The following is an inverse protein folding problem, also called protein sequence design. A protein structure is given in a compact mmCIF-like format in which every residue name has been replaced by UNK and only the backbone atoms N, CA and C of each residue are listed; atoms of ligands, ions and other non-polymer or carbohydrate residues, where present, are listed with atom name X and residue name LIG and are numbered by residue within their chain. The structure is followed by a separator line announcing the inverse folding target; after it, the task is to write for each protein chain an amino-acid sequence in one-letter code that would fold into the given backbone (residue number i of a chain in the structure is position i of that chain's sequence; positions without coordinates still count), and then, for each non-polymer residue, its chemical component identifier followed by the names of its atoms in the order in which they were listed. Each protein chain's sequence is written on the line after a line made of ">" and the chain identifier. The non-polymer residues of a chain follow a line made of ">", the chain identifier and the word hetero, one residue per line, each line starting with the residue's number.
data_IF_463970250052
#
_entry.id   IF_463970250052
#
_cell.length_a   1.000
_cell.length_b   1.000
_cell.length_c   1.000
_cell.angle_alpha   90.00
_cell.angle_beta   90.00
_cell.angle_gamma   90.00
#
_symmetry.space_group_name_H-M   'P 1'
#
loop_
_entity.id
_entity.type
_entity.pdbx_description
1 polymer ?
#
# COMPACT_ATOMS: atom_id res chain seq x y z
N UNK A 1 3.53 -3.12 -19.69
CA UNK A 1 2.64 -4.16 -19.41
C UNK A 1 2.56 -4.13 -18.16
N UNK A 2 1.47 -5.21 -17.48
CA UNK A 2 1.42 -5.06 -15.61
C UNK A 2 1.97 -6.03 -15.41
N UNK A 3 2.08 -5.62 -13.70
CA UNK A 3 2.58 -6.43 -13.02
C UNK A 3 1.79 -6.34 -11.57
N UNK A 4 1.60 -7.06 -10.55
CA UNK A 4 0.86 -6.66 -9.31
C UNK A 4 1.88 -7.10 -8.59
N UNK A 5 1.44 -6.54 -7.17
CA UNK A 5 1.79 -7.03 -6.05
C UNK A 5 1.10 -7.34 -4.51
N UNK A 6 0.01 -7.27 -4.70
CA UNK A 6 -1.45 -8.04 -4.56
C UNK A 6 -2.31 -7.87 -4.42
N UNK A 7 -3.88 -8.56 -4.38
CA UNK A 7 -5.42 -8.61 -4.83
C UNK A 7 -5.91 -7.84 -3.41
N UNK A 8 -5.15 -8.20 -2.28
CA UNK A 8 -5.53 -7.88 -0.60
C UNK A 8 -4.78 -7.57 -0.18
N UNK A 9 -5.38 -6.21 1.38
CA UNK A 9 -4.63 -5.92 2.19
C UNK A 9 -4.10 -6.46 2.85
N UNK A 10 -2.38 -6.70 3.39
CA UNK A 10 -1.95 -7.61 4.25
C UNK A 10 -1.93 -7.81 5.61
N UNK A 11 -2.96 -7.03 6.25
CA UNK A 11 -3.69 -7.60 7.26
C UNK A 11 -5.00 -8.09 6.77
N UNK A 12 -5.95 -8.07 6.08
CA UNK A 12 -6.58 -8.81 5.34
C UNK A 12 -5.90 -10.31 5.53
N UNK A 13 -5.28 -10.82 5.09
CA UNK A 13 -4.57 -11.60 4.47
C UNK A 13 -4.10 -12.51 5.97
N UNK A 14 -3.55 -11.51 6.97
CA UNK A 14 -2.97 -12.50 8.36
C UNK A 14 -4.52 -12.22 9.35
N UNK A 15 -5.32 -11.56 9.30
CA UNK A 15 -6.58 -11.92 9.68
C UNK A 15 -7.66 -12.40 9.76
N UNK A 16 -8.06 -12.64 8.14
CA UNK A 16 -8.96 -13.20 7.53
C UNK A 16 -8.89 -14.76 7.16
N UNK A 17 -7.50 -14.66 6.17
CA UNK A 17 -6.91 -15.90 5.49
C UNK A 17 -6.02 -16.87 6.45
N UNK A 18 -5.41 -16.43 7.12
CA UNK A 18 -4.57 -17.01 8.36
C UNK A 18 -3.19 -17.44 7.49
N UNK A 19 -3.04 -15.85 7.07
CA UNK A 19 -1.59 -15.74 6.01
C UNK A 19 -0.84 -14.63 6.03
N UNK A 20 0.56 -15.03 7.26
CA UNK A 20 1.28 -13.28 8.00
C UNK A 20 1.86 -13.10 7.16
N UNK A 21 2.86 -14.19 6.05
CA UNK A 21 3.61 -13.83 5.40
C UNK A 21 3.79 -13.23 4.88
N UNK A 22 3.13 -11.59 4.18
CA UNK A 22 2.96 -11.27 3.24
C UNK A 22 2.93 -9.54 3.08
N UNK A 23 3.72 -9.64 4.27
CA UNK A 23 4.00 -8.09 4.38
C UNK A 23 5.42 -7.90 3.81
N UNK A 24 5.84 -6.74 3.27
CA UNK A 24 6.51 -6.68 3.07
C UNK A 24 8.01 -5.60 3.80
N UNK A 25 9.05 -6.09 3.87
CA UNK A 25 9.93 -5.27 4.94
C UNK A 25 10.36 -3.67 4.20
N UNK A 26 9.88 -2.91 4.79
CA UNK A 26 10.24 -1.22 4.39
C UNK A 26 11.65 -0.83 4.19
N UNK A 27 12.09 -1.63 4.92
CA UNK A 27 13.66 -1.24 5.55
C UNK A 27 14.29 -1.78 4.81
N UNK A 28 13.91 -3.12 3.85
CA UNK A 28 14.59 -3.37 2.57
C UNK A 28 15.51 -4.57 3.09
N UNK A 29 15.73 -4.96 5.07
CA UNK A 29 16.47 -5.32 4.92
C UNK A 29 16.36 -7.49 4.96
N UNK A 30 15.26 -7.32 4.85
CA UNK A 30 14.73 -9.10 5.34
C UNK A 30 14.00 -9.12 3.86
N UNK A 31 13.15 -10.45 3.77
CA UNK A 31 12.49 -10.76 2.54
C UNK A 31 11.10 -11.29 2.89
N UNK A 32 10.31 -11.20 2.57
CA UNK A 32 9.78 -10.38 0.80
C UNK A 32 10.74 -9.05 1.54
N UNK A 33 10.48 -8.31 0.45
CA UNK A 33 10.77 -6.76 1.02
C UNK A 33 10.51 -6.00 -1.04
N UNK A 34 10.95 -4.77 -0.69
CA UNK A 34 10.16 -3.69 -2.12
C UNK A 34 11.73 -3.66 -3.40
N UNK A 35 12.77 -3.82 -2.45
CA UNK A 35 13.84 -3.57 -3.36
C UNK A 35 14.05 -5.28 -4.32
N UNK A 36 13.80 -6.49 -3.59
CA UNK A 36 13.27 -7.09 -4.20
C UNK A 36 12.42 -7.22 -5.58
N UNK A 37 11.06 -6.53 -5.47
CA UNK A 37 10.59 -6.12 -6.34
C UNK A 37 10.84 -5.34 -7.52
N UNK A 38 11.71 -4.30 -7.23
CA UNK A 38 12.30 -3.33 -7.94
C UNK A 38 13.39 -4.04 -8.94
N UNK A 39 13.93 -4.69 -8.39
CA UNK A 39 15.47 -5.67 -8.89
C UNK A 39 14.29 -6.54 -9.99
N UNK A 40 13.46 -7.22 -10.00
CA UNK A 40 12.59 -8.13 -10.54
C UNK A 40 11.90 -6.89 -11.76
N UNK A 41 11.49 -5.84 -11.26
CA UNK A 41 10.47 -5.14 -12.23
C UNK A 41 12.35 -4.41 -13.43
N UNK A 42 13.33 -4.27 -13.02
CA UNK A 42 14.26 -3.31 -13.65
C UNK A 42 14.90 -4.47 -14.57
N UNK A 43 14.91 -5.90 -14.24
CA UNK A 43 15.49 -6.96 -14.82
C UNK A 43 14.33 -6.65 -16.11
N UNK A 44 13.12 -6.87 -16.10
CA UNK A 44 11.83 -7.11 -17.13
C UNK A 44 11.54 -6.07 -17.78
N UNK A 45 12.09 -5.18 -17.24
CA UNK A 45 11.74 -3.39 -18.15
C UNK A 45 13.11 -3.21 -18.99
N UNK A 46 14.32 -3.36 -18.52
CA UNK A 46 15.29 -3.20 -19.09
C UNK A 46 15.50 -4.86 -20.44
N UNK A 47 14.92 -6.27 -19.77
CA UNK A 47 14.92 -6.95 -21.16
C UNK A 47 14.33 -7.14 -22.45
N UNK A 48 12.77 -6.52 -21.57
CA UNK A 48 11.99 -6.66 -22.91
C UNK A 48 11.35 -4.90 -23.72
N UNK A 49 12.46 -4.23 -23.11
CA UNK A 49 12.04 -2.57 -23.49
C UNK A 49 10.76 -1.68 -23.72
N UNK A 50 10.05 -2.53 -22.31
CA UNK A 50 8.79 -2.28 -22.44
C UNK A 50 8.48 -1.70 -20.71
N UNK A 51 7.84 -0.26 -20.56
CA UNK A 51 7.40 -0.07 -19.11
C UNK A 51 6.27 -0.77 -18.62
N UNK A 52 6.22 -0.46 -17.32
CA UNK A 52 5.57 -1.34 -16.20
C UNK A 52 4.23 -0.40 -15.61
N UNK A 53 3.24 -0.98 -15.26
CA UNK A 53 2.31 -0.56 -14.53
C UNK A 53 2.00 -1.19 -13.69
N UNK A 54 1.68 -1.00 -12.42
CA UNK A 54 1.80 -2.04 -11.26
C UNK A 54 0.24 -2.15 -10.97
N UNK A 55 -0.41 -2.94 -11.38
CA UNK A 55 -1.45 -3.09 -10.77
C UNK A 55 -1.82 -4.75 -10.10
N UNK A 56 -2.42 -5.24 -9.15
CA UNK A 56 -3.55 -4.33 -8.41
C UNK A 56 -2.84 -3.90 -7.25
N UNK A 57 -3.24 -2.48 -6.71
CA UNK A 57 -2.33 -2.10 -5.35
C UNK A 57 -3.59 -2.01 -4.52
N UNK A 58 -3.65 -2.93 -3.14
CA UNK A 58 -4.87 -2.97 -2.14
C UNK A 58 -4.07 -1.01 -1.88
N UNK A 59 -5.45 -0.92 -0.91
CA UNK A 59 -5.37 0.85 -0.32
C UNK A 59 -5.32 0.88 0.78
N UNK A 60 -4.85 -0.54 2.02
CA UNK A 60 -4.66 -0.23 3.05
C UNK A 60 -3.41 0.46 3.81
N UNK A 61 -3.32 1.03 4.91
CA UNK A 61 -2.04 1.74 5.17
C UNK A 61 -1.64 1.41 6.68
N UNK A 62 -0.79 1.95 7.52
CA UNK A 62 -0.42 1.96 8.65
C UNK A 62 -0.58 3.04 9.38
N UNK A 63 -0.67 4.41 8.63
CA UNK A 63 -0.64 5.91 8.45
C UNK A 63 -2.23 6.15 9.53
N UNK A 64 -3.11 5.72 8.89
CA UNK A 64 -4.61 6.36 9.73
C UNK A 64 -4.58 5.42 10.80
N UNK A 65 -5.37 5.94 11.88
CA UNK A 65 -5.92 5.47 12.78
C UNK A 65 -7.22 4.47 12.33
N UNK A 66 -8.10 4.69 11.35
CA UNK A 66 -8.77 4.15 10.59
C UNK A 66 -8.67 2.17 10.58
N UNK A 67 -7.01 2.35 10.74
CA UNK A 67 -7.11 0.84 10.02
C UNK A 67 -6.36 0.18 11.13
N UNK A 68 -7.71 -0.28 11.59
CA UNK A 68 -7.89 -1.51 12.91
C UNK A 68 -7.46 -2.43 12.44
N UNK A 69 -7.87 -2.79 11.24
CA UNK A 69 -7.59 -4.26 10.93
C UNK A 69 -9.10 -5.42 10.97
N UNK A 70 -10.19 -4.97 11.14
CA UNK A 70 -11.68 -5.31 10.61
C UNK A 70 -11.88 -4.99 9.50
N UNK A 71 -12.94 -5.50 8.95
CA UNK A 71 -13.56 -5.89 7.56
C UNK A 71 -13.88 -4.36 7.19
N UNK A 72 -13.03 -3.88 5.97
CA UNK A 72 -13.61 -3.04 5.19
C UNK A 72 -12.06 -2.16 5.66
N UNK A 73 -11.06 -2.58 6.79
CA UNK A 73 -10.39 -1.45 7.68
C UNK A 73 -8.83 -1.84 7.57
N UNK A 74 -8.44 -2.85 6.73
CA UNK A 74 -7.14 -3.67 7.05
C UNK A 74 -5.76 -2.86 6.75
N UNK A 75 -5.13 -2.83 7.67
CA UNK A 75 -3.43 -2.55 7.43
C UNK A 75 -2.93 -3.00 5.97
N UNK A 76 -1.82 -2.33 5.62
CA UNK A 76 -1.33 -2.69 4.34
C UNK A 76 0.35 -1.64 4.55
N UNK A 77 0.96 -1.64 3.87
CA UNK A 77 2.19 -0.51 3.65
C UNK A 77 3.01 -0.57 2.57
N UNK A 78 1.95 -1.11 1.12
CA UNK A 78 2.61 -0.70 -0.33
C UNK A 78 2.50 0.32 -1.04
N UNK A 79 0.89 0.85 -0.39
CA UNK A 79 1.29 2.18 -1.10
C UNK A 79 1.72 3.14 -0.44
N UNK A 80 2.58 3.64 1.29
CA UNK A 80 3.30 4.06 1.79
C UNK A 80 4.23 4.03 1.29
N UNK A 81 5.07 3.15 0.75
CA UNK A 81 6.28 2.76 0.33
C UNK A 81 6.14 3.32 -0.84
N UNK A 82 5.15 2.56 -1.84
CA UNK A 82 5.18 3.65 -3.19
C UNK A 82 5.09 4.78 -3.26
N UNK A 83 4.54 5.85 -2.61
CA UNK A 83 4.35 7.51 -2.71
C UNK A 83 5.12 7.63 -2.52
N UNK A 84 6.50 6.85 -1.12
CA UNK A 84 7.33 7.39 -0.69
C UNK A 84 8.66 7.39 -1.91
N UNK A 85 8.88 6.48 -2.43
CA UNK A 85 9.89 6.22 -3.38
C UNK A 85 9.80 5.97 -4.56
N UNK A 86 8.01 7.18 -5.51
CA UNK A 86 8.16 6.94 -6.55
C UNK A 86 9.24 7.75 -8.04
N UNK A 87 10.77 8.05 -7.57
CA UNK A 87 11.66 8.38 -8.26
C UNK A 87 12.33 6.48 -8.43
N UNK A 88 12.28 6.11 -7.38
CA UNK A 88 13.37 4.32 -7.58
C UNK A 88 12.02 4.08 -8.95
N UNK A 89 10.74 3.75 -8.09
CA UNK A 89 9.73 3.12 -9.22
C UNK A 89 10.11 3.46 -10.44
N UNK A 90 9.93 4.52 -11.15
CA UNK A 90 10.35 5.26 -12.33
C UNK A 90 11.12 4.63 -12.78
N UNK A 91 12.40 5.04 -12.09
CA UNK A 91 13.98 4.49 -12.28
C UNK A 91 13.94 2.83 -13.16
N UNK A 92 13.11 2.07 -12.40
CA UNK A 92 13.22 0.68 -13.11
C UNK A 92 12.12 0.15 -14.00
N UNK A 93 11.29 1.84 -14.43
CA UNK A 93 10.63 1.53 -15.45
C UNK A 93 9.33 1.76 -15.46
N UNK A 94 8.65 1.59 -13.98
CA UNK A 94 7.22 1.91 -13.77
C UNK A 94 6.70 3.31 -14.00
N UNK A 95 5.38 3.25 -15.04
CA UNK A 95 5.06 4.23 -15.40
C UNK A 95 3.29 4.29 -14.98
N UNK A 96 2.98 3.95 -13.80
CA UNK A 96 1.81 3.59 -13.44
C UNK A 96 1.19 2.94 -12.14
N UNK A 97 0.72 3.50 -11.19
CA UNK A 97 0.63 2.66 -9.90
C UNK A 97 -0.95 2.61 -10.09
N UNK A 98 -2.32 1.16 -9.93
CA UNK A 98 -3.53 1.74 -10.02
C UNK A 98 -3.62 0.50 -8.55
N UNK A 99 -4.49 1.47 -8.06
CA UNK A 99 -4.84 1.01 -6.73
C UNK A 99 -6.57 0.81 -6.55
N UNK A 100 -6.62 -0.32 -5.87
CA UNK A 100 -8.09 -1.03 -5.93
C UNK A 100 -8.21 -2.34 -5.14
N UNK A 101 -9.55 -2.19 -4.48
CA UNK A 101 -9.50 -3.43 -3.76
C UNK A 101 -10.10 -4.56 -4.44
N UNK A 102 -9.49 -6.04 -4.10
CA UNK A 102 -9.77 -7.48 -5.15
C UNK A 102 -10.76 -8.52 -4.73
N UNK A 103 -11.12 -7.80 -3.21
CA UNK A 103 -12.07 -8.66 -2.57
C UNK A 103 -13.17 -8.06 -1.95
N UNK A 104 -14.16 -8.55 -1.78
CA UNK A 104 -15.28 -7.70 -0.65
C UNK A 104 -14.51 -7.19 0.94
N UNK A 105 -14.97 -6.83 1.44
CA UNK A 105 -14.02 -6.47 3.03
C UNK A 105 -12.35 -6.15 2.89
N UNK A 106 -11.88 -5.80 1.78
CA UNK A 106 -10.58 -4.73 1.51
C UNK A 106 -10.87 -3.52 1.99
N UNK A 107 -9.88 -3.06 2.08
CA UNK A 107 -10.43 -1.44 2.54
C UNK A 107 -10.21 -0.31 1.22
N UNK A 108 -10.95 0.59 1.54
CA UNK A 108 -11.23 1.13 0.24
C UNK A 108 -11.12 2.79 0.15
N UNK A 109 -10.96 3.22 -0.91
CA UNK A 109 -10.78 5.01 -0.84
C UNK A 109 -12.46 5.53 -1.15
N UNK A 110 -13.26 5.07 0.18
CA UNK A 110 -14.77 5.61 -0.37
C UNK A 110 -14.91 5.19 1.18
N UNK A 111 -16.31 5.60 1.95
CA UNK A 111 -16.87 4.64 2.89
C UNK A 111 -17.73 3.84 2.40
N UNK A 112 -17.08 2.92 2.11
CA UNK A 112 -18.12 1.95 1.08
C UNK A 112 -18.40 1.29 2.32
N UNK A 113 -17.83 0.99 3.61
CA UNK A 113 -18.85 0.38 4.99
C UNK A 113 -19.43 0.94 5.52
N UNK A 114 -19.61 2.67 5.61
CA UNK A 114 -21.04 3.05 6.40
C UNK A 114 -20.56 2.67 8.07
N UNK A 115 -19.86 2.12 8.80
CA UNK A 115 -19.97 1.30 9.89
C UNK A 115 -19.16 2.33 11.12
N UNK A 116 -19.23 3.49 10.36
CA UNK A 116 -18.73 5.05 11.73
C UNK A 116 -17.38 4.59 11.83
N UNK A 117 -16.50 3.64 11.77
CA UNK A 117 -15.47 3.56 11.87
C UNK A 117 -14.04 4.71 11.23
N UNK A 118 -13.45 5.48 12.05
CA UNK A 118 -12.79 6.65 11.22
C UNK A 118 -11.82 7.25 12.54
N UNK A 119 -11.61 6.98 13.75
CA UNK A 119 -10.42 7.33 14.40
C UNK A 119 -10.41 6.26 15.94
N UNK A 120 -10.81 5.07 15.61
CA UNK A 120 -10.75 3.95 16.87
C UNK A 120 -9.29 3.83 17.25
N UNK A 121 -8.98 3.35 18.17
CA UNK A 121 -7.63 3.47 19.24
C UNK A 121 -6.32 2.77 18.83
N UNK A 122 -5.44 3.42 18.39
CA UNK A 122 -4.20 3.37 17.66
C UNK A 122 -3.69 2.04 17.66
N UNK A 123 -3.18 1.09 16.80
CA UNK A 123 -2.78 -0.27 16.25
C UNK A 123 -1.66 0.01 15.76
N UNK A 124 -0.19 -0.41 16.83
CA UNK A 124 0.90 -0.90 16.41
C UNK A 124 1.65 -2.48 16.26
N UNK A 125 2.39 -2.40 15.50
CA UNK A 125 2.92 -4.01 15.35
C UNK A 125 4.21 -3.47 14.21
N UNK A 126 4.58 -4.54 14.33
CA UNK A 126 5.91 -5.13 13.70
C UNK A 126 5.81 -5.28 12.53
N UNK A 127 4.49 -5.75 11.77
CA UNK A 127 4.56 -6.34 10.29
C UNK A 127 4.89 -5.12 9.80
N UNK A 128 6.02 -5.73 8.10
CA UNK A 128 6.36 -4.68 7.54
C UNK A 128 7.34 -4.16 7.83
N UNK A 129 8.50 -4.62 8.58
CA UNK A 129 9.49 -3.93 9.21
C UNK A 129 10.30 -5.03 9.73
N UNK A 130 11.71 -5.38 9.24
CA UNK A 130 12.97 -6.25 9.76
C UNK A 130 13.40 -5.83 11.14
N UNK A 131 13.12 -4.58 11.98
CA UNK A 131 13.54 -3.62 13.10
C UNK A 131 12.16 -2.53 13.34
N UNK A 132 11.88 -2.76 15.29
CA UNK A 132 11.16 -1.57 15.34
C UNK A 132 9.81 -1.61 15.22
N UNK A 133 8.67 -0.92 15.33
CA UNK A 133 7.45 -0.99 15.49
C UNK A 133 6.88 0.08 14.91
N UNK A 134 5.54 -0.04 13.92
CA UNK A 134 4.89 1.23 13.47
C UNK A 134 3.76 1.04 14.32
N UNK A 135 2.86 2.67 14.81
CA UNK A 135 2.09 2.42 14.90
C UNK A 135 0.93 4.08 13.84
N UNK A 136 -0.34 3.69 13.49
CA UNK A 136 -1.27 3.91 12.94
C UNK A 136 -1.47 5.35 13.90
N UNK A 137 -0.89 5.99 14.22
CA UNK A 137 -1.03 7.30 15.34
C UNK A 137 -1.77 8.38 14.66
N UNK A 138 -2.00 8.66 13.26
CA UNK A 138 -2.68 9.65 12.85
C UNK A 138 -4.39 9.44 12.91
N UNK A 139 -5.32 10.75 13.35
CA UNK A 139 -6.32 10.27 13.23
C UNK A 139 -6.90 11.35 11.71
N UNK A 140 -8.10 10.23 11.15
CA UNK A 140 -8.72 10.74 9.90
C UNK A 140 -9.49 11.75 9.77
N UNK A 141 -9.66 12.81 9.07
CA UNK A 141 -10.94 14.02 8.83
C UNK A 141 -11.79 13.61 8.63
N UNK A 142 -11.69 12.71 7.34
CA UNK A 142 -13.00 11.94 6.58
C UNK A 142 -12.84 10.41 7.12
N UNK A 143 -14.50 10.03 6.46
CA UNK A 143 -14.83 8.45 6.79
C UNK A 143 -14.70 7.50 6.15
N UNK A 144 -13.36 8.05 4.98
CA UNK A 144 -13.33 6.65 3.47
C UNK A 144 -13.03 5.53 4.80
N UNK A 145 -12.63 4.42 3.96
CA UNK A 145 -12.63 3.18 4.22
C UNK A 145 -10.91 2.95 4.74
N UNK A 146 -10.27 3.41 3.83
CA UNK A 146 -8.71 4.04 3.97
C UNK A 146 -7.61 5.10 5.03
N UNK A 147 -8.79 5.91 5.29
CA UNK A 147 -8.91 7.28 6.20
C UNK A 147 -8.72 8.09 5.09
N UNK A 148 -8.85 8.02 4.47
CA UNK A 148 -8.17 9.39 3.39
C UNK A 148 -7.15 8.89 2.84
N UNK A 149 -6.52 8.20 3.00
CA UNK A 149 -4.62 8.34 2.48
C UNK A 149 -4.70 8.45 1.30
N UNK A 150 -5.35 7.37 0.30
CA UNK A 150 -5.22 7.23 -1.10
C UNK A 150 -5.10 8.73 -1.21
N UNK A 151 -6.50 9.50 -1.05
CA UNK A 151 -6.80 11.12 -1.42
C UNK A 151 -6.17 11.96 -1.43
N UNK A 152 -5.47 11.96 0.19
CA UNK A 152 -4.42 12.43 0.47
C UNK A 152 -3.05 12.55 -0.67
N UNK A 153 -2.71 11.70 -0.48
CA UNK A 153 -1.76 10.96 -1.35
C UNK A 153 -1.76 11.59 -2.84
N UNK A 154 -2.76 11.58 -3.52
CA UNK A 154 -2.99 12.16 -4.43
C UNK A 154 -3.16 13.42 -4.75
N UNK A 155 -3.79 13.76 -3.84
CA UNK A 155 -3.31 15.51 -3.99
C UNK A 155 -2.10 15.64 -3.46
N UNK A 156 -1.73 15.19 -2.98
CA UNK A 156 0.09 15.61 -2.75
C UNK A 156 0.69 15.22 -4.26
N UNK A 157 0.73 13.99 -5.00
CA UNK A 157 1.31 13.45 -5.88
C UNK A 157 1.08 15.13 -7.04
N UNK A 158 -0.47 15.22 -7.34
CA UNK A 158 -0.49 16.06 -8.16
C UNK A 158 -0.59 16.98 -8.17
N UNK A 159 -0.41 18.02 -7.01
CA UNK A 159 0.49 19.34 -6.74
C UNK A 159 1.99 18.92 -7.46
N UNK A 160 2.23 18.18 -7.14
CA UNK A 160 3.95 18.30 -7.80
C UNK A 160 4.00 16.67 -8.95
N UNK A 161 3.76 16.65 -9.92
CA UNK A 161 3.70 15.08 -10.57
C UNK A 161 5.29 14.95 -10.72
N UNK A 162 5.65 14.18 -10.17
CA UNK A 162 6.93 13.32 -11.19
C UNK A 162 6.65 13.10 -12.46
N UNK A 163 7.85 13.47 -13.54
CA UNK A 163 7.73 14.02 -14.81
C UNK A 163 8.24 12.46 -14.55
N UNK A 164 7.99 11.63 -16.10
CA UNK A 164 8.42 10.20 -16.39
C UNK A 164 9.30 10.31 -17.57
N UNK A 165 10.49 9.77 -17.73
CA UNK A 165 11.52 10.23 -19.16
C UNK A 165 10.87 9.65 -20.53
#
# INVERSE_FOLDING_TARGET
>A
MFNDVADRDAGYYKYVVGRPNVWWDRTNATLPNFTRFEQYLDAVTTTTSRSVMVWQIPLGNQWFQTMNNTDGHYQDNRAEYFFAHLQDLADVGVIGLLFGRGNPGSSTSTNAKGDGVTNPPSFCTTDGMSTGQVCNNHPSTVSDDDGGYLRMKATEYYAAPLSLP
#
